data_IF_869710256680
#
_entry.id   IF_869710256680
#
_cell.length_a   1.000
_cell.length_b   1.000
_cell.length_c   1.000
_cell.angle_alpha   90.00
_cell.angle_beta   90.00
_cell.angle_gamma   90.00
#
_symmetry.space_group_name_H-M   'P 1'
#
loop_
_entity.id
_entity.type
_entity.pdbx_description
1 polymer ?
#
# COMPACT_ATOMS: atom_id res chain seq x y z
N UNK A 1 12.36 -62.68 -37.83
CA UNK A 1 12.39 -60.92 -37.56
C UNK A 1 10.90 -61.11 -36.23
N UNK A 2 12.01 -60.28 -35.08
CA UNK A 2 12.24 -60.47 -34.19
C UNK A 2 11.34 -59.37 -33.44
N UNK A 3 10.52 -58.66 -33.36
CA UNK A 3 10.18 -58.08 -32.35
C UNK A 3 10.69 -57.60 -31.01
N UNK A 4 10.57 -56.61 -30.70
CA UNK A 4 11.39 -56.15 -29.15
C UNK A 4 10.45 -55.98 -28.10
N UNK A 5 10.51 -56.90 -27.14
CA UNK A 5 9.36 -56.62 -26.20
C UNK A 5 8.65 -55.71 -25.51
N UNK A 6 7.45 -55.18 -25.54
CA UNK A 6 6.71 -54.35 -25.05
C UNK A 6 7.26 -53.75 -23.83
N UNK A 7 7.87 -54.04 -22.98
CA UNK A 7 8.48 -53.66 -21.88
C UNK A 7 9.59 -52.40 -21.62
N UNK A 8 10.23 -52.61 -23.07
CA UNK A 8 10.97 -51.31 -22.89
C UNK A 8 10.70 -50.51 -23.75
N UNK A 9 9.40 -50.27 -24.55
CA UNK A 9 8.69 -49.11 -24.84
C UNK A 9 7.78 -48.68 -23.75
N UNK A 10 7.61 -49.34 -22.58
CA UNK A 10 6.93 -48.62 -21.75
C UNK A 10 8.39 -48.26 -20.51
N UNK A 11 9.14 -48.51 -20.55
CA UNK A 11 10.00 -47.70 -19.12
C UNK A 11 10.50 -46.79 -20.03
N UNK A 12 10.89 -46.41 -21.43
CA UNK A 12 11.09 -45.44 -21.95
C UNK A 12 10.01 -44.32 -21.98
N UNK A 13 9.39 -44.56 -21.91
CA UNK A 13 7.89 -43.60 -21.86
C UNK A 13 7.87 -43.09 -20.50
N UNK A 14 8.10 -43.63 -19.17
CA UNK A 14 8.19 -43.31 -18.10
C UNK A 14 9.47 -42.36 -17.65
N UNK A 15 10.75 -42.85 -18.44
CA UNK A 15 11.86 -41.78 -18.10
C UNK A 15 11.67 -40.58 -18.73
N UNK A 16 10.85 -40.69 -20.08
CA UNK A 16 10.94 -39.39 -20.94
C UNK A 16 9.59 -38.54 -19.91
N UNK A 17 8.32 -38.90 -19.51
CA UNK A 17 7.70 -38.53 -18.47
C UNK A 17 8.17 -37.69 -17.63
N UNK A 18 8.77 -38.62 -16.61
CA UNK A 18 10.20 -38.23 -15.92
C UNK A 18 11.21 -36.93 -16.19
N UNK A 19 11.75 -36.97 -16.86
CA UNK A 19 12.65 -35.65 -17.42
C UNK A 19 11.63 -34.23 -17.91
N UNK A 20 10.35 -34.49 -18.60
CA UNK A 20 9.34 -33.76 -18.42
C UNK A 20 9.32 -32.82 -17.09
N UNK A 21 9.09 -33.71 -16.17
CA UNK A 21 8.24 -33.17 -14.99
C UNK A 21 9.27 -32.29 -14.05
N UNK A 22 10.88 -33.02 -14.74
CA UNK A 22 11.88 -32.45 -14.11
C UNK A 22 12.16 -30.81 -14.36
N UNK A 23 11.94 -30.78 -16.10
CA UNK A 23 11.82 -29.78 -16.29
C UNK A 23 10.90 -28.33 -15.73
N UNK A 24 9.98 -28.68 -14.86
CA UNK A 24 9.90 -27.57 -13.97
C UNK A 24 10.52 -26.58 -13.54
N UNK A 25 10.87 -25.41 -14.26
CA UNK A 25 11.59 -24.92 -13.96
C UNK A 25 11.81 -24.54 -12.57
N UNK A 26 12.81 -24.66 -12.54
CA UNK A 26 13.42 -23.59 -11.14
C UNK A 26 13.41 -21.93 -11.91
N UNK A 27 11.87 -21.69 -11.76
CA UNK A 27 11.70 -20.12 -12.05
C UNK A 27 12.98 -19.39 -11.07
N UNK A 28 13.80 -18.78 -11.40
CA UNK A 28 15.02 -18.09 -10.66
C UNK A 28 14.07 -16.57 -10.22
N UNK A 29 14.08 -17.33 -9.11
CA UNK A 29 12.96 -15.85 -8.01
C UNK A 29 13.98 -14.48 -8.01
N UNK A 30 14.07 -13.94 -9.11
CA UNK A 30 14.74 -12.64 -9.00
C UNK A 30 14.05 -11.58 -7.84
N UNK A 31 14.45 -11.38 -6.99
CA UNK A 31 13.94 -10.42 -5.87
C UNK A 31 13.26 -9.38 -6.60
N UNK A 32 12.13 -8.78 -6.27
CA UNK A 32 11.60 -7.52 -6.87
C UNK A 32 12.42 -5.99 -6.07
N UNK A 33 12.36 -4.98 -6.35
CA UNK A 33 13.29 -4.15 -5.83
C UNK A 33 11.90 -2.77 -5.09
N UNK A 34 11.92 -2.23 -4.45
CA UNK A 34 11.23 -1.17 -3.23
C UNK A 34 12.12 -0.41 -3.25
N UNK A 35 11.36 0.91 -3.45
CA UNK A 35 11.94 2.11 -3.37
C UNK A 35 11.00 2.92 -2.88
N UNK A 36 11.67 3.35 -1.59
CA UNK A 36 10.41 4.60 -0.29
C UNK A 36 11.25 5.82 -0.62
N UNK A 37 10.32 6.81 -0.67
CA UNK A 37 10.35 8.13 -0.80
C UNK A 37 9.73 8.61 0.40
N UNK A 38 10.18 9.76 0.93
CA UNK A 38 9.98 9.98 2.19
C UNK A 38 10.25 11.02 2.01
N UNK A 39 10.42 12.32 2.96
CA UNK A 39 10.83 13.65 3.83
C UNK A 39 11.10 13.95 5.21
N UNK A 40 10.45 12.77 6.23
CA UNK A 40 10.94 12.92 7.53
C UNK A 40 11.01 14.79 8.18
N UNK A 41 9.65 15.48 7.88
CA UNK A 41 9.70 16.10 7.92
C UNK A 41 8.14 17.00 8.91
N UNK A 42 8.36 18.46 9.59
CA UNK A 42 7.30 19.07 10.12
C UNK A 42 6.57 18.17 11.03
N UNK A 43 5.26 17.26 10.78
CA UNK A 43 4.80 16.74 11.94
C UNK A 43 5.71 15.62 12.25
N UNK A 44 5.70 15.53 13.86
CA UNK A 44 6.18 14.50 14.92
C UNK A 44 5.95 13.14 14.38
N UNK A 45 4.20 12.59 14.22
CA UNK A 45 3.86 11.39 13.75
C UNK A 45 3.90 11.32 13.02
N UNK A 46 4.26 11.75 11.59
CA UNK A 46 4.81 12.09 10.07
C UNK A 46 6.74 10.93 10.03
N UNK A 47 7.30 11.69 11.18
CA UNK A 47 8.49 11.81 11.02
C UNK A 47 8.54 10.19 11.93
N UNK A 48 7.73 10.30 13.41
CA UNK A 48 7.79 8.71 13.96
C UNK A 48 7.29 7.01 12.61
N UNK A 49 6.60 7.37 11.97
CA UNK A 49 5.55 6.72 10.90
C UNK A 49 6.96 6.20 10.00
N UNK A 50 7.69 7.58 9.61
CA UNK A 50 8.86 6.82 8.81
C UNK A 50 10.30 6.18 9.13
N UNK A 51 10.31 6.85 10.35
CA UNK A 51 11.64 6.26 11.02
C UNK A 51 11.01 4.76 11.52
N UNK A 52 10.03 4.07 12.13
CA UNK A 52 9.50 2.72 12.04
C UNK A 52 9.51 2.30 10.79
N UNK A 53 8.44 2.85 10.18
CA UNK A 53 8.62 2.00 8.11
C UNK A 53 10.19 1.48 8.05
N UNK A 54 10.91 2.35 8.08
CA UNK A 54 12.51 2.30 7.56
C UNK A 54 13.76 1.30 8.33
N UNK A 55 12.58 0.93 9.81
CA UNK A 55 13.18 0.14 10.41
C UNK A 55 12.64 -1.25 9.62
N UNK A 56 11.10 -1.19 9.55
CA UNK A 56 10.23 -2.36 9.87
C UNK A 56 10.86 -3.19 8.19
N UNK A 57 10.23 -2.64 6.91
CA UNK A 57 10.69 -2.93 5.74
C UNK A 57 12.00 -3.60 5.77
N UNK A 58 13.05 -3.00 5.95
CA UNK A 58 14.67 -3.68 5.62
C UNK A 58 14.35 -5.06 6.64
N UNK A 59 13.90 -5.54 7.54
CA UNK A 59 13.57 -6.79 8.08
C UNK A 59 12.21 -7.64 7.38
N UNK A 60 11.10 -6.73 6.66
CA UNK A 60 10.50 -7.76 5.55
C UNK A 60 11.05 -8.26 4.63
N UNK A 61 12.03 -7.11 4.23
CA UNK A 61 13.26 -7.62 2.90
C UNK A 61 13.80 -8.80 2.81
N UNK A 62 14.51 -8.88 3.91
CA UNK A 62 14.56 -10.04 4.32
C UNK A 62 13.76 -11.35 4.67
N UNK A 63 12.88 -11.51 5.52
CA UNK A 63 12.18 -12.29 5.60
C UNK A 63 11.24 -13.14 4.25
N UNK A 64 10.83 -11.94 3.33
CA UNK A 64 10.18 -11.92 1.78
C UNK A 64 11.09 -12.46 0.67
N UNK A 65 12.30 -12.38 0.93
CA UNK A 65 13.32 -12.12 -0.29
C UNK A 65 12.54 -10.69 -1.51
N UNK A 66 13.04 -9.57 -0.74
CA UNK A 66 12.92 -8.25 -1.92
C UNK A 66 14.18 -7.22 -1.44
N UNK A 67 14.62 -6.79 -2.23
CA UNK A 67 15.57 -5.64 -2.14
C UNK A 67 14.77 -4.11 -1.75
N UNK A 68 15.09 -3.89 -0.93
CA UNK A 68 14.66 -2.60 0.11
C UNK A 68 15.69 -1.65 0.03
N UNK A 69 15.24 0.12 -0.77
CA UNK A 69 16.43 0.75 -0.64
C UNK A 69 14.86 2.24 -0.38
N UNK A 70 15.72 3.26 0.21
CA UNK A 70 14.60 4.38 0.78
C UNK A 70 15.60 5.13 0.47
N UNK A 71 14.68 6.69 0.30
CA UNK A 71 15.68 8.28 -0.10
C UNK A 71 14.44 9.33 0.16
N UNK A 72 15.13 10.26 0.98
CA UNK A 72 14.54 11.63 0.80
C UNK A 72 14.89 12.26 0.31
N UNK A 73 15.94 12.23 -1.03
CA UNK A 73 15.99 13.10 -2.07
C UNK A 73 15.05 12.69 -3.36
N UNK A 74 14.09 13.43 -3.53
CA UNK A 74 13.08 13.56 -4.19
C UNK A 74 13.22 13.87 -5.89
N UNK A 75 14.93 14.31 -5.79
CA UNK A 75 14.99 14.60 -7.32
C UNK A 75 15.85 12.80 -7.92
N UNK A 76 15.65 11.99 -7.14
CA UNK A 76 15.53 10.75 -7.52
C UNK A 76 14.19 9.88 -8.75
N UNK A 77 12.99 10.80 -7.96
CA UNK A 77 12.08 10.59 -8.47
C UNK A 77 12.12 11.40 -9.83
N UNK A 78 12.70 10.34 -11.01
CA UNK A 78 12.52 10.35 -12.29
C UNK A 78 12.88 9.09 -13.09
N UNK A 79 12.66 8.83 -14.23
CA UNK A 79 12.11 8.07 -15.48
C UNK A 79 13.67 7.22 -15.34
N UNK A 80 14.68 7.69 -15.24
CA UNK A 80 16.11 6.73 -15.19
C UNK A 80 16.26 6.11 -14.21
N UNK A 81 16.11 6.22 -13.00
CA UNK A 81 16.05 6.29 -11.31
C UNK A 81 15.04 5.29 -11.15
N UNK A 82 13.88 5.33 -11.77
CA UNK A 82 12.89 4.41 -11.34
C UNK A 82 12.12 3.55 -12.11
N UNK A 83 13.51 3.25 -13.20
CA UNK A 83 13.26 2.20 -14.24
C UNK A 83 14.03 0.99 -13.29
N UNK A 84 15.00 0.97 -12.12
CA UNK A 84 15.51 0.16 -11.10
C UNK A 84 14.41 -0.45 -10.24
N UNK A 85 13.16 -0.07 -10.42
CA UNK A 85 12.65 -0.50 -9.05
C UNK A 85 11.12 -1.39 -9.61
N UNK A 86 10.46 -2.22 -9.26
CA UNK A 86 8.82 -2.48 -9.65
C UNK A 86 8.18 -1.85 -8.79
N UNK A 87 8.47 -1.45 -7.35
CA UNK A 87 7.50 -1.11 -6.38
C UNK A 87 8.15 0.22 -6.06
N UNK A 88 7.16 1.40 -6.22
CA UNK A 88 7.42 2.53 -5.04
C UNK A 88 6.59 2.95 -4.03
N UNK A 89 7.35 2.85 -3.02
CA UNK A 89 6.67 4.06 -1.62
C UNK A 89 6.75 5.16 -1.67
N UNK A 90 5.20 5.71 -0.82
CA UNK A 90 5.04 7.49 0.13
C UNK A 90 5.07 6.83 1.39
N UNK A 91 5.60 7.26 1.67
CA UNK A 91 5.42 7.60 3.29
C UNK A 91 4.88 8.53 3.89
N UNK A 92 5.18 9.74 3.56
CA UNK A 92 5.05 10.96 4.03
C UNK A 92 4.61 12.20 3.59
N UNK A 93 4.39 11.76 2.12
CA UNK A 93 4.12 12.90 0.96
C UNK A 93 4.12 12.14 -0.24
N UNK A 94 4.17 13.51 -1.12
CA UNK A 94 4.19 12.92 -2.83
C UNK A 94 4.98 14.08 -3.18
N UNK A 95 5.70 13.89 -4.59
CA UNK A 95 5.98 14.88 -5.57
C UNK A 95 5.13 16.30 -5.56
N UNK A 96 6.14 17.52 -5.32
CA UNK A 96 6.06 18.22 -5.45
C UNK A 96 5.95 19.34 -6.96
N UNK A 97 6.95 18.83 -7.19
CA UNK A 97 7.94 19.27 -8.55
C UNK A 97 7.09 19.25 -9.91
N UNK A 98 6.95 19.19 -11.03
CA UNK A 98 6.04 18.96 -11.82
C UNK A 98 7.14 17.65 -12.72
N UNK A 99 8.38 18.51 -12.91
CA UNK A 99 8.82 17.21 -13.67
C UNK A 99 9.06 15.55 -12.67
N UNK A 100 8.77 15.43 -11.34
CA UNK A 100 8.77 14.66 -10.54
C UNK A 100 7.27 14.09 -10.58
N UNK A 101 6.70 14.76 -10.90
CA UNK A 101 5.01 14.54 -11.00
C UNK A 101 4.79 13.63 -12.42
N UNK A 102 5.57 14.21 -13.38
CA UNK A 102 5.47 13.62 -14.77
C UNK A 102 6.33 11.93 -14.85
N UNK A 103 7.47 12.15 -14.22
CA UNK A 103 8.32 10.84 -13.97
C UNK A 103 7.40 9.71 -13.11
N UNK A 104 6.38 10.02 -12.14
CA UNK A 104 5.50 9.39 -11.34
C UNK A 104 4.66 8.33 -12.04
N UNK A 105 4.13 9.73 -12.85
CA UNK A 105 3.08 9.20 -14.20
C UNK A 105 2.89 8.36 -14.65
N UNK A 106 4.33 8.93 -15.68
CA UNK A 106 4.87 7.89 -16.23
C UNK A 106 5.13 6.50 -15.95
N UNK A 107 5.56 6.25 -15.23
CA UNK A 107 6.04 5.11 -14.48
C UNK A 107 4.77 3.97 -14.06
N UNK A 108 3.72 5.12 -13.35
CA UNK A 108 2.88 3.70 -13.11
C UNK A 108 1.77 3.92 -14.53
N UNK A 109 1.79 4.60 -15.64
CA UNK A 109 1.04 4.04 -16.66
C UNK A 109 1.92 3.11 -17.36
N UNK A 110 3.48 3.22 -17.28
CA UNK A 110 3.92 1.59 -17.98
C UNK A 110 3.94 0.42 -17.33
N UNK A 111 3.27 0.67 -16.28
CA UNK A 111 3.06 -0.87 -15.28
C UNK A 111 4.00 -0.62 -14.24
N UNK A 112 3.99 0.51 -13.77
CA UNK A 112 5.07 0.42 -12.26
C UNK A 112 3.59 0.05 -11.30
N UNK A 113 4.12 -0.08 -10.43
CA UNK A 113 3.28 -0.47 -8.75
C UNK A 113 4.09 0.35 -8.07
N UNK A 114 3.17 1.03 -7.26
CA UNK A 114 2.60 1.77 -5.99
C UNK A 114 2.27 1.43 -4.54
N UNK A 115 2.56 1.97 -3.39
CA UNK A 115 1.73 1.95 -2.31
C UNK A 115 2.13 3.71 -1.80
N UNK A 116 1.38 3.74 -1.21
CA UNK A 116 1.14 5.06 -1.01
C UNK A 116 -0.01 5.06 1.23
N UNK A 117 1.06 5.80 1.58
CA UNK A 117 0.79 5.73 3.41
C UNK A 117 0.21 7.24 3.40
N UNK A 118 -1.05 7.97 4.13
CA UNK A 118 -1.91 8.68 5.13
C UNK A 118 -1.45 9.72 4.10
N UNK A 119 -0.70 10.68 4.60
CA UNK A 119 -0.29 12.15 3.69
C UNK A 119 0.19 12.18 2.64
N UNK A 120 0.34 11.08 2.06
CA UNK A 120 1.02 10.54 0.39
C UNK A 120 -0.79 11.33 -0.40
N UNK A 121 -1.68 10.62 0.07
CA UNK A 121 -2.96 11.08 -0.31
C UNK A 121 -3.49 12.05 0.04
N UNK A 122 -2.86 13.14 0.97
CA UNK A 122 -3.42 14.25 0.99
C UNK A 122 -3.82 15.71 0.03
N UNK A 123 -4.63 16.40 -0.30
CA UNK A 123 -4.98 17.14 -0.73
C UNK A 123 -6.22 18.15 -0.68
N UNK A 124 -5.55 19.36 -1.09
CA UNK A 124 -6.84 20.46 -0.15
C UNK A 124 -7.12 21.29 -2.11
N UNK A 125 -8.35 21.85 -1.73
CA UNK A 125 -8.70 23.25 -3.59
C UNK A 125 -9.04 24.18 -2.60
N UNK A 126 -9.31 25.12 -2.01
CA UNK A 126 -7.77 25.96 -3.16
C UNK A 126 -6.69 25.51 -2.00
N UNK A 127 -5.23 25.48 -2.19
CA UNK A 127 -4.22 25.37 -1.78
C UNK A 127 -3.40 25.89 -2.13
N UNK A 128 -2.78 26.94 -1.11
CA UNK A 128 -1.70 27.90 -1.09
C UNK A 128 -0.31 26.64 -1.58
N UNK A 129 0.04 25.74 -1.06
CA UNK A 129 0.89 24.29 -1.48
C UNK A 129 0.87 23.58 -2.46
N UNK A 130 1.88 23.40 -3.22
CA UNK A 130 2.00 22.52 -4.56
C UNK A 130 1.30 20.73 -4.50
N UNK A 131 -0.06 21.25 -3.73
CA UNK A 131 -0.42 19.86 -3.66
C UNK A 131 -1.01 18.98 -4.00
N UNK A 132 -2.31 19.96 -4.92
CA UNK A 132 -2.78 19.78 -5.53
C UNK A 132 -2.36 19.13 -6.77
N UNK A 133 -3.44 17.97 -7.58
CA UNK A 133 -2.40 17.23 -8.37
C UNK A 133 -3.44 15.79 -9.07
N UNK A 134 -4.59 16.96 -10.23
CA UNK A 134 -5.77 16.52 -10.38
C UNK A 134 -5.48 14.99 -10.93
N UNK A 135 -4.66 14.01 -11.81
CA UNK A 135 -4.84 12.92 -12.27
C UNK A 135 -4.23 12.43 -11.14
N UNK A 136 -3.64 12.73 -10.00
CA UNK A 136 -3.10 11.59 -9.14
C UNK A 136 -4.26 11.62 -7.76
N UNK A 137 -4.95 12.90 -7.41
CA UNK A 137 -6.16 12.50 -6.62
C UNK A 137 -7.48 12.31 -7.05
N UNK A 138 -7.52 12.45 -8.22
CA UNK A 138 -9.01 12.30 -9.08
C UNK A 138 -9.31 10.99 -10.01
N UNK A 139 -8.11 10.68 -10.79
CA UNK A 139 -7.84 9.24 -11.70
C UNK A 139 -7.31 8.26 -10.58
N UNK A 140 -6.06 8.46 -10.36
CA UNK A 140 -5.28 7.55 -9.83
C UNK A 140 -5.87 7.34 -8.19
N UNK A 141 -5.95 8.30 -7.87
CA UNK A 141 -6.28 7.98 -6.08
C UNK A 141 -7.75 7.84 -6.17
N UNK A 142 -8.30 8.18 -6.90
CA UNK A 142 -10.19 8.11 -6.97
C UNK A 142 -10.95 8.76 -5.90
N UNK A 143 -10.24 9.13 -5.20
CA UNK A 143 -10.91 10.20 -3.73
C UNK A 143 -11.18 11.15 -3.66
N UNK A 144 -10.55 12.16 -4.85
CA UNK A 144 -10.51 13.71 -4.64
C UNK A 144 -9.70 14.18 -3.64
N UNK A 145 -10.04 15.13 -2.77
CA UNK A 145 -9.72 15.87 -2.11
C UNK A 145 -9.94 15.51 -0.29
N UNK A 146 -8.93 16.09 0.60
CA UNK A 146 -9.41 15.26 2.21
C UNK A 146 -10.32 16.60 2.55
N UNK A 147 -11.14 16.34 3.51
CA UNK A 147 -11.93 16.62 4.13
C UNK A 147 -12.10 16.93 5.20
N UNK A 148 -11.72 16.10 5.93
CA UNK A 148 -11.58 16.16 7.48
C UNK A 148 -10.41 14.81 8.07
N UNK A 149 -10.08 14.63 8.74
CA UNK A 149 -9.68 14.07 9.94
C UNK A 149 -10.00 13.53 11.64
N UNK A 150 -9.70 12.44 11.92
CA UNK A 150 -10.44 11.82 13.63
C UNK A 150 -9.35 12.89 14.49
N UNK A 151 -8.29 13.63 13.96
CA UNK A 151 -7.38 14.04 14.67
C UNK A 151 -8.05 14.22 16.57
N UNK A 152 -7.27 13.39 17.43
CA UNK A 152 -6.51 12.73 17.47
C UNK A 152 -6.36 11.20 17.09
N UNK A 153 -4.86 10.84 17.22
CA UNK A 153 -4.61 9.37 16.43
C UNK A 153 -5.76 8.18 17.49
N UNK A 154 -6.98 7.41 17.28
CA UNK A 154 -7.64 6.73 17.51
C UNK A 154 -7.63 5.14 16.81
N UNK A 155 -7.55 3.76 17.42
CA UNK A 155 -7.60 3.21 17.26
C UNK A 155 -9.52 2.72 16.52
N UNK A 156 -9.60 2.52 15.45
CA UNK A 156 -10.53 1.50 14.96
C UNK A 156 -10.64 0.34 14.87
N UNK A 157 -11.90 -0.36 14.36
CA UNK A 157 -12.86 -1.65 14.20
C UNK A 157 -12.47 -1.42 12.73
N UNK A 158 -11.71 -2.47 11.55
CA UNK A 158 -11.75 -2.48 9.97
C UNK A 158 -11.93 -3.32 9.81
N UNK A 159 -13.00 -3.10 8.60
CA UNK A 159 -13.52 -4.21 7.99
C UNK A 159 -12.74 -5.00 6.49
N UNK A 160 -12.47 -5.84 6.12
CA UNK A 160 -12.59 -6.48 5.21
C UNK A 160 -13.74 -6.55 4.12
N UNK A 161 -13.94 -5.62 3.13
CA UNK A 161 -14.62 -5.33 1.79
C UNK A 161 -14.62 -6.32 0.98
N UNK A 162 -13.59 -6.92 0.41
CA UNK A 162 -13.42 -8.13 -0.10
C UNK A 162 -12.20 -9.30 0.13
N UNK A 163 -12.92 -9.91 0.73
CA UNK A 163 -12.16 -11.20 1.20
C UNK A 163 -11.75 -12.19 0.19
N UNK A 164 -12.26 -12.42 -0.94
CA UNK A 164 -11.52 -12.80 -1.86
C UNK A 164 -10.28 -12.33 -2.56
N UNK A 165 -10.54 -10.99 -2.60
CA UNK A 165 -9.37 -10.70 -2.86
C UNK A 165 -7.44 -10.75 -2.38
N UNK A 166 -6.68 -11.27 -3.66
CA UNK A 166 -5.68 -11.59 -2.78
C UNK A 166 -4.63 -10.73 -2.04
N UNK A 167 -4.80 -9.49 -1.76
CA UNK A 167 -4.10 -8.98 -0.93
C UNK A 167 -4.58 -8.84 0.15
N UNK A 168 -6.53 -9.34 0.75
CA UNK A 168 -6.98 -10.12 1.68
C UNK A 168 -6.56 -11.31 2.69
N UNK A 169 -5.98 -11.53 2.07
CA UNK A 169 -5.46 -13.20 2.18
C UNK A 169 -5.41 -13.84 3.61
N UNK A 170 -6.30 -14.47 4.06
CA UNK A 170 -5.88 -14.82 5.88
C UNK A 170 -6.23 -13.70 6.96
N UNK A 171 -6.71 -12.69 6.71
CA UNK A 171 -7.30 -11.70 7.16
C UNK A 171 -8.52 -11.79 7.93
N UNK A 172 -8.89 -11.90 9.22
CA UNK A 172 -10.02 -11.66 9.41
C UNK A 172 -10.94 -10.85 8.88
N UNK A 173 -12.26 -11.24 9.26
CA UNK A 173 -13.67 -10.39 8.84
C UNK A 173 -13.15 -9.00 9.22
N UNK A 174 -13.13 -8.33 10.27
CA UNK A 174 -12.97 -7.60 11.16
C UNK A 174 -11.84 -7.61 11.97
N UNK A 175 -10.52 -6.56 12.67
CA UNK A 175 -9.82 -6.63 13.39
C UNK A 175 -9.64 -5.19 13.69
N UNK A 176 -8.73 -5.23 15.21
CA UNK A 176 -8.93 -3.51 15.51
C UNK A 176 -7.37 -2.96 15.16
N UNK A 177 -7.50 -1.96 14.53
CA UNK A 177 -5.74 -1.49 13.98
C UNK A 177 -5.54 -0.69 15.80
N UNK A 178 -4.02 -0.36 14.90
CA UNK A 178 -3.16 0.75 16.01
C UNK A 178 -3.98 1.84 15.78
N UNK A 179 -3.79 2.99 16.93
CA UNK A 179 -4.11 4.21 16.87
C UNK A 179 -3.78 5.31 15.44
N UNK A 180 -4.44 5.23 14.56
CA UNK A 180 -4.42 6.43 13.55
C UNK A 180 -5.02 7.94 13.55
N UNK A 181 -4.60 8.86 12.69
CA UNK A 181 -5.54 9.85 12.27
C UNK A 181 -5.99 9.92 11.15
N UNK A 182 -7.25 8.96 10.81
CA UNK A 182 -7.94 8.45 10.18
C UNK A 182 -8.74 9.97 9.19
N UNK A 183 -8.45 9.64 7.67
CA UNK A 183 -8.83 10.93 7.05
C UNK A 183 -10.45 10.30 6.00
N UNK A 184 -10.78 11.63 6.27
CA UNK A 184 -12.52 11.32 5.32
C UNK A 184 -11.96 11.85 3.94
N UNK A 185 -12.82 11.97 2.80
CA UNK A 185 -12.66 12.19 1.96
C UNK A 185 -13.60 13.02 1.01
N UNK A 186 -13.46 13.77 -0.07
CA UNK A 186 -14.65 14.64 -0.53
C UNK A 186 -15.61 13.73 -0.83
N UNK A 187 -15.23 12.75 -1.82
CA UNK A 187 -15.82 12.17 -2.61
C UNK A 187 -15.76 10.45 -1.95
N UNK A 188 -16.96 9.74 -2.08
CA UNK A 188 -17.83 8.46 -1.56
C UNK A 188 -16.94 7.98 -2.80
N UNK A 189 -16.06 6.98 -3.00
CA UNK A 189 -15.29 6.37 -3.68
C UNK A 189 -16.02 5.20 -4.45
N UNK A 190 -16.93 4.62 -3.17
CA UNK A 190 -17.75 3.36 -3.84
C UNK A 190 -18.67 3.99 -5.24
N UNK A 191 -18.67 4.92 -5.56
CA UNK A 191 -19.31 5.53 -6.89
C UNK A 191 -18.15 5.65 -8.33
N UNK A 192 -16.99 5.57 -7.61
CA UNK A 192 -16.02 5.20 -8.20
C UNK A 192 -16.07 4.65 -9.35
N UNK A 193 -16.11 3.67 -10.53
CA UNK A 193 -15.97 2.52 -11.06
C UNK A 193 -14.33 1.85 -10.97
N UNK A 194 -13.97 2.83 -11.07
CA UNK A 194 -12.09 2.27 -11.21
C UNK A 194 -11.52 1.67 -10.23
N UNK A 195 -12.48 2.30 -8.70
CA UNK A 195 -11.73 2.16 -7.79
C UNK A 195 -12.25 0.43 -6.60
N UNK A 196 -11.76 -0.27 -6.15
CA UNK A 196 -11.57 -0.83 -5.34
C UNK A 196 -11.31 -0.73 -4.17
N UNK A 197 -12.71 -0.49 -3.03
CA UNK A 197 -12.35 -0.61 -1.51
C UNK A 197 -11.97 -1.52 -0.95
N UNK A 198 -10.94 -2.39 -0.14
CA UNK A 198 -10.57 -3.53 0.07
C UNK A 198 -10.29 -3.39 1.66
N UNK A 199 -10.48 -2.07 2.57
CA UNK A 199 -10.62 -1.85 3.85
C UNK A 199 -11.59 -0.86 4.01
N UNK A 200 -12.23 -0.61 4.96
CA UNK A 200 -12.95 -0.05 5.54
C UNK A 200 -13.48 0.24 6.86
N UNK A 201 -13.60 1.26 7.58
CA UNK A 201 -13.38 1.86 9.17
C UNK A 201 -15.37 0.73 9.22
N UNK A 202 -15.20 -0.35 10.21
CA UNK A 202 -16.74 -1.03 10.67
C UNK A 202 -17.10 0.31 11.75
N UNK A 203 -18.49 0.47 11.21
CA UNK A 203 -19.54 1.61 12.29
C UNK A 203 -19.61 1.40 13.19
N UNK A 204 -19.41 0.40 13.75
CA UNK A 204 -19.14 0.43 15.55
C UNK A 204 -17.91 0.69 15.97
N UNK A 205 -16.95 1.30 15.53
CA UNK A 205 -15.30 1.45 16.07
C UNK A 205 -15.92 2.91 16.65
N UNK A 206 -16.70 3.79 16.36
CA UNK A 206 -17.19 5.03 17.16
C UNK A 206 -18.66 4.92 17.21
N UNK A 207 -18.82 5.66 18.36
CA UNK A 207 -20.28 5.76 18.66
C UNK A 207 -20.76 6.97 18.06
N UNK A 208 -22.07 6.68 17.33
CA UNK A 208 -23.16 7.56 16.64
C UNK A 208 -23.22 9.30 16.90
N UNK A 209 -22.43 10.17 16.38
CA UNK A 209 -22.81 11.62 16.89
C UNK A 209 -21.65 11.79 17.61
N UNK A 210 -21.00 10.94 18.22
CA UNK A 210 -19.34 11.19 18.74
C UNK A 210 -17.98 11.24 18.01
N UNK A 211 -17.11 11.98 17.93
CA UNK A 211 -15.84 12.32 17.34
C UNK A 211 -14.77 12.53 18.25
N UNK A 212 -13.58 12.49 17.70
CA UNK A 212 -13.04 13.42 18.61
C UNK A 212 -12.64 14.82 18.86
N UNK A 213 -12.94 15.36 17.14
CA UNK A 213 -13.69 17.29 17.82
C UNK A 213 -14.83 17.12 17.61
N UNK A 214 -15.42 18.10 18.27
CA UNK A 214 -17.04 18.46 18.62
C UNK A 214 -17.63 18.85 16.97
N UNK A 215 -17.11 19.02 16.22
CA UNK A 215 -17.45 19.52 14.77
C UNK A 215 -17.21 18.32 14.02
N UNK A 216 -16.63 17.22 14.18
CA UNK A 216 -16.61 16.25 13.21
C UNK A 216 -16.81 15.09 13.77
N UNK A 217 -18.32 14.97 13.87
CA UNK A 217 -18.95 14.10 14.37
C UNK A 217 -19.04 12.53 13.28
N UNK A 218 -18.09 11.86 13.49
CA UNK A 218 -18.31 10.65 13.14
C UNK A 218 -20.05 9.69 13.00
N UNK A 219 -20.35 10.07 11.73
CA UNK A 219 -21.55 9.27 11.81
C UNK A 219 -21.64 7.57 11.12
N UNK A 220 -22.95 7.38 10.78
CA UNK A 220 -22.96 5.62 9.81
C UNK A 220 -22.42 5.91 8.41
N UNK A 221 -21.72 7.22 8.06
CA UNK A 221 -21.06 7.17 7.11
C UNK A 221 -20.01 6.01 6.31
N UNK A 222 -19.69 5.75 5.31
CA UNK A 222 -18.81 5.15 4.67
C UNK A 222 -16.96 5.78 4.55
N UNK A 223 -16.16 4.93 5.17
CA UNK A 223 -15.30 5.07 5.45
C UNK A 223 -13.86 4.48 5.14
N UNK A 224 -13.44 4.93 4.15
CA UNK A 224 -12.34 3.80 3.18
C UNK A 224 -11.34 3.77 4.07
N UNK A 225 -10.47 2.90 3.81
CA UNK A 225 -9.26 3.00 4.81
C UNK A 225 -8.08 2.22 3.70
N UNK A 226 -8.37 1.17 2.71
CA UNK A 226 -7.34 0.69 1.94
C UNK A 226 -8.36 0.48 1.02
N UNK A 227 -7.51 0.96 -0.06
CA UNK A 227 -7.83 0.55 -1.64
C UNK A 227 -7.20 0.38 -2.74
N UNK A 228 -7.72 0.08 -3.77
CA UNK A 228 -6.73 0.07 -4.83
C UNK A 228 -7.77 0.14 -6.62
N UNK A 229 -6.76 0.98 -7.58
CA UNK A 229 -7.09 1.42 -8.46
C UNK A 229 -7.58 -0.16 -9.92
N UNK A 230 -8.62 -0.40 -11.08
CA UNK A 230 -8.42 -1.56 -11.60
C UNK A 230 -7.23 -1.27 -12.89
N UNK A 231 -6.91 -0.14 -13.03
CA UNK A 231 -6.48 0.23 -14.09
C UNK A 231 -4.80 0.57 -13.77
N UNK A 232 -4.43 1.00 -12.08
CA UNK A 232 -2.96 0.98 -12.02
C UNK A 232 -2.55 -0.26 -10.94
N UNK A 233 -1.15 -0.50 -10.87
CA UNK A 233 -0.87 -1.09 -9.68
C UNK A 233 -0.75 -0.65 -8.44
N UNK A 234 -1.91 0.19 -7.72
CA UNK A 234 -1.20 0.51 -6.56
C UNK A 234 -2.26 0.17 -5.55
N UNK A 235 -1.95 0.64 -4.38
CA UNK A 235 -2.53 0.51 -2.81
C UNK A 235 -2.23 1.65 -2.37
N UNK A 236 -3.50 2.27 -1.70
CA UNK A 236 -3.09 3.37 -0.94
C UNK A 236 -3.89 2.97 0.77
N UNK A 237 -3.20 3.41 1.78
CA UNK A 237 -3.34 3.30 3.24
C UNK A 237 -3.51 4.48 3.48
N UNK A 238 -5.16 4.45 4.20
CA UNK A 238 -5.17 5.87 5.20
C UNK A 238 -3.97 5.25 6.51
N UNK A 239 -3.71 4.72 6.88
CA UNK A 239 -2.74 4.40 7.93
C UNK A 239 -1.35 4.84 7.38
N UNK A 240 -0.47 5.27 8.68
CA UNK A 240 0.71 5.86 8.26
C UNK A 240 0.81 7.13 9.21
N UNK A 241 -0.16 7.39 10.17
CA UNK A 241 0.24 7.89 11.19
C UNK A 241 0.41 7.71 12.66
N UNK A 242 1.41 7.59 13.55
CA UNK A 242 1.89 7.11 14.87
C UNK A 242 1.21 8.35 15.66
N UNK A 243 0.96 7.52 16.94
CA UNK A 243 0.79 8.68 18.28
C UNK A 243 1.69 9.40 18.72
N UNK A 244 1.08 10.22 18.72
CA UNK A 244 2.50 11.08 20.02
C UNK A 244 1.81 12.12 20.96
N UNK A 245 2.82 12.07 22.11
CA UNK A 245 2.29 12.78 23.42
C UNK A 245 2.07 14.21 22.75
N UNK A 246 1.16 14.93 21.82
CA UNK A 246 0.99 15.88 21.78
C UNK A 246 0.58 16.80 22.93
N UNK A 247 -0.26 16.58 24.05
CA UNK A 247 -0.76 17.04 24.94
C UNK A 247 0.27 17.87 26.13
N UNK A 248 1.04 16.65 26.68
CA UNK A 248 2.20 17.11 27.41
C UNK A 248 3.40 17.68 27.00
N UNK A 249 3.25 17.93 25.51
CA UNK A 249 4.16 18.27 24.60
C UNK A 249 5.69 17.71 24.75
N UNK A 250 5.57 16.47 25.10
CA UNK A 250 6.59 15.50 25.21
C UNK A 250 7.41 15.25 23.76
N UNK A 251 6.67 15.12 22.84
CA UNK A 251 6.93 14.38 21.51
C UNK A 251 7.24 12.78 21.72
N UNK A 252 6.56 11.99 22.68
CA UNK A 252 7.05 10.93 23.43
C UNK A 252 6.20 9.71 22.32
N UNK A 253 6.72 9.25 21.82
CA UNK A 253 5.45 8.18 20.82
C UNK A 253 4.97 7.17 21.99
N UNK A 254 3.85 7.31 21.41
CA UNK A 254 2.79 6.78 22.37
C UNK A 254 2.14 4.97 22.13
N UNK A 255 2.14 5.17 20.62
CA UNK A 255 1.89 3.70 19.46
C UNK A 255 2.81 4.11 18.35
N UNK A 256 2.60 2.84 17.65
CA UNK A 256 3.13 2.27 16.11
C UNK A 256 2.07 1.47 15.18
N UNK A 257 2.62 2.14 14.07
CA UNK A 257 1.39 1.99 12.79
C UNK A 257 1.91 -0.13 12.72
N UNK A 258 3.38 -0.15 12.93
CA UNK A 258 3.74 -1.60 12.86
C UNK A 258 4.17 -2.26 14.18
N UNK A 259 3.25 -2.38 15.23
CA UNK A 259 3.35 -3.21 15.91
C UNK A 259 2.09 -3.98 15.90
N UNK A 260 1.23 -3.41 15.19
CA UNK A 260 -0.34 -4.52 14.98
C UNK A 260 0.01 -5.52 14.18
N UNK A 261 0.48 -7.20 14.84
CA UNK A 261 0.50 -7.68 13.52
C UNK A 261 -0.44 -8.14 12.33
N UNK A 262 -1.26 -8.04 12.45
CA UNK A 262 -2.66 -7.76 11.21
C UNK A 262 -2.36 -6.47 10.30
N UNK A 263 -2.43 -5.66 10.83
CA UNK A 263 -1.52 -4.49 9.68
C UNK A 263 -0.53 -4.95 9.10
N UNK A 264 0.73 -5.66 9.53
CA UNK A 264 1.46 -5.90 8.91
C UNK A 264 1.86 -7.38 8.29
N UNK A 265 0.73 -8.06 8.18
CA UNK A 265 0.04 -8.74 7.07
C UNK A 265 -0.53 -8.42 5.95
N UNK A 266 -1.35 -7.43 6.38
CA UNK A 266 -1.90 -6.68 5.41
C UNK A 266 -1.08 -5.93 4.59
N UNK A 267 0.05 -4.71 4.86
CA UNK A 267 1.00 -4.55 4.00
C UNK A 267 1.44 -5.37 3.49
N UNK A 268 2.08 -6.60 3.97
CA UNK A 268 2.70 -7.17 3.66
C UNK A 268 2.10 -8.04 1.99
N UNK A 269 1.00 -8.66 2.09
CA UNK A 269 -0.06 -9.13 1.35
C UNK A 269 -0.18 -8.24 0.24
N UNK A 270 -0.64 -6.55 0.39
CA UNK A 270 -0.70 -5.99 -0.97
C UNK A 270 0.98 -5.56 -1.32
N UNK A 271 1.85 -5.16 -0.47
CA UNK A 271 3.12 -5.25 -1.32
C UNK A 271 3.41 -5.94 -2.02
N UNK A 272 3.23 -7.65 -1.92
CA UNK A 272 3.46 -8.82 -2.96
C UNK A 272 2.41 -8.54 -4.01
N UNK A 273 1.57 -8.59 -3.65
CA UNK A 273 0.16 -8.54 -4.53
C UNK A 273 0.68 -7.91 -5.70
N UNK A 274 0.73 -5.82 -5.59
CA UNK A 274 0.82 -4.95 -6.35
C UNK A 274 2.86 -5.67 -7.14
N UNK A 275 3.66 -6.35 -6.65
CA UNK A 275 4.79 -6.69 -7.34
C UNK A 275 4.66 -8.05 -8.13
N UNK A 276 3.74 -8.92 -7.08
CA UNK A 276 3.08 -10.17 -8.54
C UNK A 276 2.49 -9.39 -9.71
N UNK A 277 1.80 -8.02 -9.93
CA UNK A 277 1.27 -7.73 -10.86
C UNK A 277 1.76 -7.06 -11.99
N UNK A 278 3.52 -6.47 -11.48
CA UNK A 278 4.28 -5.71 -12.29
C UNK A 278 5.35 -6.63 -12.89
N UNK A 279 5.26 -7.69 -12.44
CA UNK A 279 5.83 -8.62 -13.39
C UNK A 279 5.09 -9.70 -13.68
N UNK A 280 3.87 -9.67 -14.13
CA UNK A 280 3.04 -10.30 -14.87
C UNK A 280 2.60 -9.47 -16.34
N UNK A 281 3.05 -8.52 -16.72
CA UNK A 281 2.56 -7.17 -17.56
C UNK A 281 3.87 -7.62 -18.97
N UNK A 282 3.53 -8.05 -20.18
CA UNK A 282 4.48 -8.02 -21.12
C UNK A 282 5.44 -7.25 -21.71
#
# INVERSE_FOLDING_TARGET
>A
MHLPPKTVFKNMLVCVLLLAAVCCRAQVFRPFKVIAFYTAQQDQAHISFVHEANKWFPQMAKKYHFIYDSTNNWDNLNTGFLSNYQVVLFFDTRPEKPAQRAAFQQYMEHGGAWMGFHFAGFALTPSAYPQNWNWYHNDFMGAGQYKGNTWRPVPAVLRVEDPAHPAMAQLPVTFRSAPNEWYSWERDIRTNDSIKVLLSIDSTSFPLGTGPKPHEIWHSGYYPVVWTNKYFNMVYFNMGHNDIDYENKTNKELSFQFANETQNHLIMNCLLWVAGKSHCRP
#
